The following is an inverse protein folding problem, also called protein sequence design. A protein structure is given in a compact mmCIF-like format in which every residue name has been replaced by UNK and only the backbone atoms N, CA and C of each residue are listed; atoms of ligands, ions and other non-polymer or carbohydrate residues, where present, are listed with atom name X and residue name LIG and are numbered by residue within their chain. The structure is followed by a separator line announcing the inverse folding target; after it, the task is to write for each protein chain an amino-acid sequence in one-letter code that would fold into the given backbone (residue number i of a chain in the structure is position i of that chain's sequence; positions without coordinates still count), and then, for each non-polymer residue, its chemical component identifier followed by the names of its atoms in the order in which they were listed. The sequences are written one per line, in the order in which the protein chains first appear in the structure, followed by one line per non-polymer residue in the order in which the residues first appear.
data_IF_582461709642
#
_entry.id   IF_582461709642
#
_cell.length_a   1.000
_cell.length_b   1.000
_cell.length_c   1.000
_cell.angle_alpha   90.00
_cell.angle_beta   90.00
_cell.angle_gamma   90.00
#
_symmetry.space_group_name_H-M   'P 1'
#
loop_
_entity.id
_entity.type
_entity.pdbx_description
1 polymer ?
#
# COMPACT_ATOMS: atom_id res chain seq x y z
N UNK A 1 -18.85 1.11 9.25
CA UNK A 1 -17.72 -0.26 8.93
C UNK A 1 -16.76 0.83 8.96
N UNK A 2 -15.25 0.22 9.86
CA UNK A 2 -14.24 0.49 9.21
C UNK A 2 -13.55 0.28 7.77
N UNK A 3 -12.74 1.43 6.72
CA UNK A 3 -12.60 1.22 5.55
C UNK A 3 -13.60 0.77 4.93
N UNK A 4 -14.61 1.56 4.90
CA UNK A 4 -16.06 1.04 3.66
C UNK A 4 -15.63 0.99 2.08
N UNK A 5 -14.22 2.06 1.55
CA UNK A 5 -13.91 1.65 0.03
C UNK A 5 -13.16 0.19 0.26
N UNK A 6 -12.42 -0.22 1.36
CA UNK A 6 -11.61 -1.60 1.33
C UNK A 6 -12.75 -2.62 1.29
N UNK A 7 -12.59 -3.68 0.16
CA UNK A 7 -13.80 -4.60 0.24
C UNK A 7 -13.47 -6.01 0.38
N UNK A 8 -11.86 -6.08 0.31
CA UNK A 8 -11.29 -7.29 0.46
C UNK A 8 -9.88 -7.10 0.81
N UNK A 9 -9.25 -7.40 1.37
CA UNK A 9 -8.24 -8.08 2.20
C UNK A 9 -7.36 -9.21 2.38
N UNK A 10 -7.05 -9.48 1.31
CA UNK A 10 -6.08 -11.64 1.07
C UNK A 10 -4.78 -11.46 1.57
N UNK A 11 -4.58 -11.99 2.65
CA UNK A 11 -3.26 -12.43 3.36
C UNK A 11 -2.82 -13.30 2.02
N UNK A 12 -2.10 -13.52 1.22
CA UNK A 12 -1.34 -14.07 0.18
C UNK A 12 -0.29 -14.95 0.88
N UNK A 13 0.84 -14.65 1.79
CA UNK A 13 1.91 -14.89 2.55
C UNK A 13 1.97 -13.98 3.54
N UNK A 14 3.43 -14.88 4.41
CA UNK A 14 3.76 -14.18 5.57
C UNK A 14 4.11 -12.23 5.66
N UNK A 15 4.19 -11.77 4.27
CA UNK A 15 4.22 -10.27 3.81
C UNK A 15 3.59 -9.62 2.49
N UNK A 16 3.17 -10.41 2.06
CA UNK A 16 2.36 -10.08 1.00
C UNK A 16 0.90 -10.32 1.23
N UNK A 17 0.20 -8.80 0.62
CA UNK A 17 -1.40 -8.94 0.84
C UNK A 17 -1.65 -8.53 -0.74
N UNK A 18 -2.84 -8.63 -0.83
CA UNK A 18 -3.89 -8.40 -1.47
C UNK A 18 -4.96 -7.21 -1.63
N UNK A 19 -5.11 -6.28 -1.54
CA UNK A 19 -5.97 -4.89 -1.37
C UNK A 19 -7.22 -5.09 -2.80
N UNK A 20 -8.66 -5.15 -2.64
CA UNK A 20 -9.63 -4.78 -3.23
C UNK A 20 -10.31 -3.68 -2.27
N UNK A 21 -10.07 -2.54 -3.30
CA UNK A 21 -10.77 -1.54 -3.20
C UNK A 21 -11.97 -0.48 -4.04
N UNK A 22 -12.90 0.17 -3.69
CA UNK A 22 -14.01 0.79 -4.43
C UNK A 22 -13.62 2.44 -4.16
N UNK A 23 -12.55 3.05 -5.24
CA UNK A 23 -12.63 4.06 -5.22
C UNK A 23 -13.14 5.04 -6.09
N UNK A 24 -14.00 6.28 -6.06
CA UNK A 24 -14.36 7.08 -6.45
C UNK A 24 -15.33 6.32 -7.53
N UNK A 25 -16.13 5.08 -7.20
CA UNK A 25 -17.17 4.15 -7.69
C UNK A 25 -15.84 3.28 -9.09
N UNK A 26 -14.79 3.45 -9.04
CA UNK A 26 -13.74 3.03 -9.57
C UNK A 26 -13.38 1.36 -8.76
N UNK A 27 -13.57 0.57 -9.25
CA UNK A 27 -12.66 -1.10 -8.61
C UNK A 27 -11.15 -1.04 -8.75
N UNK A 28 -10.12 -0.90 -7.18
CA UNK A 28 -9.13 -1.22 -7.83
C UNK A 28 -8.69 -2.26 -7.08
N UNK A 29 -7.67 -2.88 -7.02
CA UNK A 29 -6.51 -4.01 -6.50
C UNK A 29 -5.06 -3.78 -6.76
N UNK A 30 -4.70 -3.81 -6.36
CA UNK A 30 -3.01 -3.70 -5.79
C UNK A 30 -2.47 -4.81 -4.88
N UNK A 31 -1.26 -5.26 -5.01
CA UNK A 31 -1.10 -6.23 -4.14
C UNK A 31 0.41 -5.61 -3.31
N UNK A 32 0.72 -5.63 -2.15
CA UNK A 32 1.45 -4.73 -1.25
C UNK A 32 2.62 -5.70 -0.82
N UNK A 33 3.58 -5.97 -0.51
CA UNK A 33 5.04 -5.85 0.42
C UNK A 33 4.49 -5.62 1.57
N UNK A 34 5.01 -5.80 2.89
CA UNK A 34 4.64 -5.48 3.93
C UNK A 34 6.86 -5.63 4.17
N UNK A 35 7.18 -4.45 3.84
CA UNK A 35 8.63 -4.31 4.05
C UNK A 35 9.38 -4.20 5.69
N UNK A 36 8.48 -3.35 6.38
CA UNK A 36 9.11 -3.48 7.49
C UNK A 36 7.35 -3.47 9.13
N UNK A 37 8.10 -4.87 9.99
CA UNK A 37 6.37 -4.91 10.89
C UNK A 37 7.78 -5.49 12.13
N UNK A 38 6.87 -4.11 13.22
CA UNK A 38 7.46 -4.21 14.55
C UNK A 38 5.89 -4.35 15.34
N UNK A 39 5.15 -5.55 15.72
CA UNK A 39 4.84 -5.21 16.57
C UNK A 39 3.90 -4.39 16.98
N UNK A 40 2.62 -3.83 17.96
CA UNK A 40 2.27 -2.91 18.50
C UNK A 40 3.34 -1.20 18.40
N UNK A 41 4.09 -1.54 17.28
CA UNK A 41 4.78 -0.01 16.94
C UNK A 41 4.94 0.09 15.45
N UNK A 42 5.13 -0.29 14.27
CA UNK A 42 4.95 -0.06 13.44
C UNK A 42 4.65 -1.07 12.18
N UNK A 43 3.97 -0.75 11.39
CA UNK A 43 3.89 -1.26 9.88
C UNK A 43 4.35 -0.55 8.72
N UNK A 44 5.15 -1.12 7.79
CA UNK A 44 5.54 -0.47 6.80
C UNK A 44 4.90 -1.03 5.67
N UNK A 45 4.96 -0.51 4.14
CA UNK A 45 4.73 -1.35 3.09
C UNK A 45 4.62 -0.75 1.93
N UNK A 46 4.90 -1.62 0.46
CA UNK A 46 5.02 -0.83 -0.66
C UNK A 46 4.12 -1.50 -1.72
N UNK A 47 3.67 -1.12 -2.80
CA UNK A 47 2.54 -2.12 -3.56
C UNK A 47 3.60 -2.57 -4.71
N UNK A 48 3.60 -3.66 -4.57
CA UNK A 48 4.50 -4.48 -5.76
C UNK A 48 3.46 -4.76 -7.24
N UNK A 49 2.40 -4.53 -7.48
CA UNK A 49 1.68 -4.69 -8.21
C UNK A 49 0.38 -4.06 -8.40
N UNK A 50 -0.19 -3.44 -9.37
CA UNK A 50 -1.93 -2.58 -9.55
C UNK A 50 -1.36 -1.04 -8.82
N UNK A 51 -2.08 -0.30 -8.48
CA UNK A 51 -2.04 0.73 -7.91
C UNK A 51 -1.14 1.14 -7.02
N UNK A 52 -0.41 2.00 -7.67
CA UNK A 52 1.13 2.32 -6.57
C UNK A 52 0.47 3.14 -5.54
N UNK A 53 1.43 2.43 -4.36
CA UNK A 53 0.87 3.76 -3.24
C UNK A 53 2.06 2.79 -2.32
N UNK A 54 2.67 3.71 -1.31
CA UNK A 54 3.19 3.36 -0.13
C UNK A 54 3.30 4.02 1.08
N UNK A 55 3.27 3.45 2.05
CA UNK A 55 2.61 3.70 3.40
C UNK A 55 3.38 3.26 5.25
N UNK A 56 3.54 4.26 5.99
CA UNK A 56 4.02 3.49 7.25
C UNK A 56 2.73 3.91 8.14
N UNK A 57 2.64 3.18 8.97
CA UNK A 57 1.37 3.14 10.33
C UNK A 57 2.16 3.26 11.51
N UNK A 58 2.50 3.98 12.56
CA UNK A 58 2.97 3.68 13.55
C UNK A 58 1.89 3.94 14.81
N UNK A 59 2.70 3.34 16.08
CA UNK A 59 1.91 3.47 17.21
C UNK A 59 2.62 4.10 18.38
N UNK A 60 1.77 4.81 19.34
CA UNK A 60 2.78 5.76 19.99
C UNK A 60 1.51 5.60 21.23
N UNK A 61 2.13 4.20 22.22
CA UNK A 61 1.34 4.64 23.43
C UNK A 61 2.01 6.08 24.10
N UNK A 62 0.64 6.97 24.69
CA UNK A 62 0.03 8.05 25.44
C UNK A 62 0.03 7.44 27.36
N UNK A 63 -0.83 6.52 26.78
CA UNK A 63 -1.34 5.75 28.29
C UNK A 63 -1.69 4.58 28.18
N UNK A 64 -2.18 3.90 29.66
CA UNK A 64 -2.26 2.39 29.38
C UNK A 64 -3.21 1.90 28.76
N UNK A 65 -4.25 2.76 28.30
CA UNK A 65 -5.42 2.77 27.93
C UNK A 65 -5.89 4.23 26.30
N UNK A 66 -4.70 4.26 25.77
CA UNK A 66 -4.31 5.32 25.24
C UNK A 66 -3.21 5.25 24.44
N UNK A 67 -3.48 5.72 22.92
CA UNK A 67 -2.48 5.17 21.60
C UNK A 67 -2.52 6.45 20.67
N UNK A 68 -1.59 6.98 20.49
CA UNK A 68 -2.12 7.74 19.37
C UNK A 68 -0.95 6.85 17.86
N UNK A 69 -2.08 6.79 16.85
CA UNK A 69 -1.92 6.09 15.66
C UNK A 69 -1.36 7.42 14.78
N UNK A 70 -0.41 7.04 13.89
CA UNK A 70 0.12 8.04 12.91
C UNK A 70 -0.05 7.62 11.51
N UNK A 71 -0.42 7.95 10.82
CA UNK A 71 -0.32 7.16 9.00
C UNK A 71 0.32 8.27 8.06
N UNK A 72 1.53 7.36 7.46
CA UNK A 72 1.84 8.17 5.96
C UNK A 72 1.60 8.00 4.94
N UNK A 73 1.04 8.45 4.15
CA UNK A 73 0.19 7.56 2.52
C UNK A 73 1.29 8.14 1.43
N UNK A 74 1.75 7.65 0.77
CA UNK A 74 2.53 7.92 -0.59
C UNK A 74 1.22 7.49 -1.53
N UNK A 75 0.47 8.30 -2.53
CA UNK A 75 -0.44 7.39 -3.64
C UNK A 75 -0.24 8.43 -4.56
N UNK A 76 0.34 7.15 -5.64
CA UNK A 76 0.46 7.79 -7.11
C UNK A 76 -1.13 7.66 -7.79
N UNK A 77 -1.56 8.96 -8.45
CA UNK A 77 -2.48 8.54 -9.35
C UNK A 77 -2.35 7.89 -10.89
N UNK A 78 -3.46 6.82 -10.65
CA UNK A 78 -2.94 6.44 -12.14
C UNK A 78 -4.23 6.39 -13.15
N UNK A 79 -4.05 6.85 -14.20
CA UNK A 79 -4.96 6.79 -15.21
C UNK A 79 -5.79 8.43 -15.98
N UNK A 80 -5.83 8.36 -17.46
CA UNK A 80 -6.34 9.56 -18.05
C UNK A 80 -7.54 10.48 -17.29
N UNK A 81 -8.41 9.44 -16.91
CA UNK A 81 -9.45 10.51 -16.28
C UNK A 81 -9.58 11.15 -15.02
N UNK A 82 -8.33 11.75 -14.85
CA UNK A 82 -7.98 12.37 -12.98
C UNK A 82 -7.35 13.52 -13.31
N UNK A 83 -7.59 14.02 -14.67
CA UNK A 83 -7.17 15.68 -15.08
C UNK A 83 -7.70 16.93 -14.40
N UNK A 84 -8.96 15.98 -13.51
CA UNK A 84 -9.70 17.28 -12.35
C UNK A 84 -9.84 17.11 -11.07
N UNK A 85 -9.18 18.07 -10.68
CA UNK A 85 -9.19 18.55 -9.21
C UNK A 85 -8.30 17.89 -8.14
N UNK A 86 -7.73 18.51 -7.12
CA UNK A 86 -7.06 18.64 -6.21
C UNK A 86 -6.94 17.27 -5.26
N UNK A 87 -6.48 16.02 -5.97
CA UNK A 87 -6.33 14.85 -5.76
C UNK A 87 -5.34 14.74 -3.79
N UNK A 88 -5.10 15.25 -3.72
CA UNK A 88 -4.32 15.68 -2.44
C UNK A 88 -5.39 15.78 -1.24
N UNK A 89 -5.89 16.81 -1.33
CA UNK A 89 -7.01 16.74 -0.36
C UNK A 89 -8.04 15.71 -0.57
N UNK A 90 -8.96 15.23 -1.64
CA UNK A 90 -9.26 14.20 -1.22
C UNK A 90 -8.83 12.73 -0.76
N UNK A 91 -8.08 12.38 -0.84
CA UNK A 91 -6.92 11.25 -0.08
C UNK A 91 -6.44 11.68 1.35
N UNK A 92 -6.38 12.39 1.63
CA UNK A 92 -5.89 12.95 3.25
C UNK A 92 -7.29 12.97 3.42
N UNK A 93 -8.19 13.28 3.08
CA UNK A 93 -9.74 13.00 4.02
C UNK A 93 -10.61 12.17 3.90
N UNK A 94 -10.12 11.07 2.62
CA UNK A 94 -10.35 10.02 2.76
C UNK A 94 -9.65 9.02 4.29
N UNK A 95 -8.12 9.39 4.32
CA UNK A 95 -7.44 8.56 5.37
C UNK A 95 -7.65 9.07 6.46
N UNK A 96 -7.88 10.54 6.78
CA UNK A 96 -8.59 10.74 7.87
C UNK A 96 -9.77 10.31 8.74
N UNK A 97 -10.56 10.09 7.61
CA UNK A 97 -11.90 9.65 8.32
C UNK A 97 -11.75 7.69 8.24
N UNK A 98 -11.50 7.62 7.81
CA UNK A 98 -10.81 5.93 7.51
C UNK A 98 -9.84 6.05 9.53
N UNK A 99 -9.58 6.44 9.18
CA UNK A 99 -8.82 7.09 11.18
C UNK A 99 -9.69 6.72 12.12
N UNK A 100 -10.41 7.96 12.01
CA UNK A 100 -11.32 8.02 12.58
C UNK A 100 -12.57 7.10 13.22
N UNK A 101 -12.76 6.24 11.74
CA UNK A 101 -13.62 4.94 11.58
C UNK A 101 -12.73 4.00 12.50
N UNK A 102 -11.65 3.55 12.40
CA UNK A 102 -11.10 2.90 12.89
C UNK A 102 -11.08 2.70 14.38
N UNK A 103 -10.56 4.22 15.02
CA UNK A 103 -10.83 4.56 16.26
C UNK A 103 -11.88 4.44 17.19
N UNK A 104 -13.29 4.66 16.37
CA UNK A 104 -14.50 3.98 16.97
C UNK A 104 -14.75 2.77 17.10
N UNK A 105 -14.43 1.88 15.94
CA UNK A 105 -14.74 0.49 15.98
C UNK A 105 -13.11 -0.26 16.90
N UNK A 106 -12.28 0.21 17.10
CA UNK A 106 -11.64 -0.88 18.29
C UNK A 106 -12.07 -0.36 19.34
N UNK A 107 -12.23 1.25 19.65
CA UNK A 107 -12.51 1.45 21.21
C UNK A 107 -14.03 1.09 21.61
N UNK A 108 -14.63 0.45 20.61
CA UNK A 108 -16.54 -0.20 20.86
C UNK A 108 -16.12 -1.79 20.88
N UNK A 109 -14.89 -2.25 20.43
CA UNK A 109 -14.57 -3.46 20.55
C UNK A 109 -14.08 -4.24 22.12
N UNK A 110 -13.42 -3.19 22.57
CA UNK A 110 -12.56 -3.42 24.02
C UNK A 110 -12.00 -5.40 24.45
N UNK A 111 -11.62 -5.43 22.98
CA UNK A 111 -10.82 -6.84 23.09
C UNK A 111 -9.67 -7.14 21.97
N UNK A 112 -8.57 -7.48 21.94
CA UNK A 112 -7.61 -8.10 20.89
C UNK A 112 -8.18 -9.03 19.52
N UNK A 113 -8.84 -8.58 18.63
CA UNK A 113 -8.30 -10.33 17.65
C UNK A 113 -7.66 -11.23 17.62
N UNK A 114 -6.57 -11.43 17.93
CA UNK A 114 -5.33 -11.79 17.72
C UNK A 114 -5.12 -12.65 16.91
N UNK A 115 -4.50 -11.19 15.79
CA UNK A 115 -4.01 -11.45 14.42
C UNK A 115 -2.72 -11.51 14.40
N UNK A 116 -1.80 -11.84 13.40
CA UNK A 116 -0.34 -12.05 13.16
C UNK A 116 0.43 -10.81 13.68
N UNK A 117 1.28 -11.22 14.76
CA UNK A 117 2.24 -10.45 15.36
C UNK A 117 3.97 -11.44 15.18
N UNK A 118 3.75 -11.85 13.79
CA UNK A 118 5.45 -11.79 13.18
C UNK A 118 6.19 -10.86 13.07
N UNK A 119 7.75 -10.71 13.33
CA UNK A 119 8.57 -9.05 12.95
C UNK A 119 9.33 -9.80 12.00
N UNK A 120 8.71 -8.35 10.97
CA UNK A 120 9.27 -8.15 9.57
C UNK A 120 10.43 -6.99 9.90
N UNK A 121 11.42 -7.68 9.59
CA UNK A 121 12.54 -6.70 9.34
C UNK A 121 13.46 -5.98 8.13
N UNK A 122 13.19 -4.67 7.94
CA UNK A 122 13.61 -4.07 6.75
C UNK A 122 14.68 -4.34 6.48
N UNK A 123 14.91 -4.47 5.14
CA UNK A 123 16.05 -5.30 4.40
C UNK A 123 16.50 -3.52 4.00
N UNK A 124 18.02 -3.32 4.38
CA UNK A 124 18.47 -2.02 4.19
C UNK A 124 18.54 -2.16 2.49
N UNK A 125 18.94 -2.92 1.71
CA UNK A 125 19.30 -3.02 0.50
C UNK A 125 17.59 -3.05 -0.51
N UNK A 126 16.48 -3.20 0.07
CA UNK A 126 14.83 -3.39 -0.47
C UNK A 126 14.53 -2.09 -1.37
N UNK A 127 14.85 -1.00 -0.82
CA UNK A 127 14.33 0.22 -1.84
C UNK A 127 15.47 0.00 -3.15
N UNK A 128 16.69 -0.04 -3.11
CA UNK A 128 17.01 -0.33 -4.33
C UNK A 128 16.94 -1.91 -5.62
N UNK A 129 16.32 -2.95 -4.53
CA UNK A 129 16.02 -4.20 -5.70
C UNK A 129 14.48 -4.07 -6.21
N UNK A 130 14.16 -3.23 -5.00
CA UNK A 130 12.61 -2.78 -5.74
C UNK A 130 12.32 -2.15 -6.90
N UNK A 131 13.54 -1.25 -7.44
CA UNK A 131 13.28 -0.15 -8.23
C UNK A 131 13.78 -0.62 -9.42
N UNK A 132 15.14 -1.32 -8.85
CA UNK A 132 15.40 -2.43 -9.94
C UNK A 132 14.69 -3.61 -11.08
N UNK A 133 13.61 -4.29 -9.79
CA UNK A 133 12.69 -5.47 -10.24
C UNK A 133 11.83 -4.78 -10.97
N UNK A 134 10.96 -3.56 -10.52
CA UNK A 134 10.32 -2.64 -11.45
C UNK A 134 10.57 -2.21 -12.50
N UNK A 135 11.99 -1.49 -12.56
CA UNK A 135 11.97 -1.01 -13.87
C UNK A 135 12.95 -2.19 -14.85
N UNK A 136 13.06 -3.73 -14.35
CA UNK A 136 12.78 -5.22 -14.77
C UNK A 136 12.07 -5.64 -15.53
N UNK A 137 10.72 -5.43 -14.93
CA UNK A 137 9.72 -5.42 -15.57
C UNK A 137 8.89 -4.52 -16.67
N UNK A 138 9.32 -3.71 -16.45
CA UNK A 138 8.93 -2.71 -17.35
C UNK A 138 10.17 -2.60 -18.93
N UNK A 139 11.16 -3.25 -18.88
CA UNK A 139 11.87 -3.43 -19.79
C UNK A 139 11.23 -4.23 -20.68
N UNK A 140 10.99 -3.34 -22.15
CA UNK A 140 10.60 -4.56 -23.10
C UNK A 140 11.43 -5.39 -23.76
N UNK A 141 11.22 -6.62 -23.95
CA UNK A 141 12.36 -7.00 -24.49
C UNK A 141 12.73 -6.88 -26.23
N UNK A 142 12.22 -6.01 -26.64
CA UNK A 142 12.34 -5.70 -28.29
C UNK A 142 13.50 -4.17 -28.51
N UNK A 143 13.85 -3.61 -27.04
CA UNK A 143 15.12 -2.32 -27.49
C UNK A 143 16.40 -2.81 -27.51
N UNK A 144 17.15 -4.05 -27.50
CA UNK A 144 18.17 -4.41 -27.68
C UNK A 144 18.16 -5.45 -29.15
N UNK A 145 17.18 -5.88 -29.58
CA UNK A 145 17.19 -6.73 -30.86
C UNK A 145 18.15 -5.76 -31.84
N UNK A 146 19.58 -5.97 -32.41
CA UNK A 146 20.69 -5.51 -33.47
C UNK A 146 19.22 -5.28 -34.38
N UNK A 147 18.89 -4.32 -35.27
CA UNK A 147 18.37 -4.04 -36.20
C UNK A 147 18.39 -5.27 -37.53
N UNK A 148 17.20 -6.01 -37.84
CA UNK A 148 17.11 -7.14 -38.73
C UNK A 148 18.12 -6.27 -40.43
N UNK A 149 18.95 -6.99 -40.77
CA UNK A 149 19.48 -6.64 -41.91
C UNK A 149 18.07 -6.48 -42.87
N UNK A 150 17.48 -5.11 -43.74
CA UNK A 150 16.92 -5.28 -44.62
C UNK A 150 17.27 -6.04 -45.68
N UNK A 151 16.45 -6.93 -46.49
CA UNK A 151 16.57 -8.04 -47.45
C UNK A 151 17.01 -6.68 -48.86
N UNK A 152 17.93 -7.02 -49.30
CA UNK A 152 19.04 -6.15 -50.52
C UNK A 152 18.51 -6.16 -51.52
N UNK A 153 17.72 -5.51 -52.51
CA UNK A 153 16.18 -5.46 -53.54
C UNK A 153 17.51 -6.48 -54.48
#
# INVERSE_FOLDING_TARGET
LFMDHISNVDQLDDTHVRFTASIAGVQRSWDAEITEQTPDQRIAWTAIDGTQNAGVVTFHPLADDRTRVVLQLDVEPEGLVEQIADKGGFVSDRARKDLEAFKTFIEQRGYETGAYRKKVKRDPDHDQHQAEQLAALNRQPWEDEPPRDEPSS
#
